data_IF_423496889908
#
_entry.id   IF_423496889908
#
_cell.length_a   1.000
_cell.length_b   1.000
_cell.length_c   1.000
_cell.angle_alpha   90.00
_cell.angle_beta   90.00
_cell.angle_gamma   90.00
#
_symmetry.space_group_name_H-M   'P 1'
#
loop_
_entity.id
_entity.type
_entity.pdbx_description
1 polymer ?
#
# COMPACT_ATOMS: atom_id res chain seq x y z
N UNK A 1 -1.62 -12.83 10.05
CA UNK A 1 -2.37 -13.36 9.11
C UNK A 1 -2.49 -11.91 8.25
N UNK A 2 -2.55 -11.67 6.60
CA UNK A 2 -2.52 -10.17 6.02
C UNK A 2 -4.10 -10.73 5.54
N UNK A 3 -5.25 -9.71 5.20
CA UNK A 3 -5.88 -9.84 4.65
C UNK A 3 -5.88 -8.76 3.40
N UNK A 4 -5.86 -8.76 2.03
CA UNK A 4 -5.95 -7.64 1.25
C UNK A 4 -7.72 -7.19 0.39
N UNK A 5 -7.44 -5.99 0.90
CA UNK A 5 -8.54 -5.37 0.03
C UNK A 5 -8.36 -5.01 -1.91
N UNK A 6 -8.56 -5.35 -2.25
CA UNK A 6 -8.14 -5.38 -3.63
C UNK A 6 -9.63 -4.39 -4.19
N UNK A 7 -9.52 -3.11 -4.91
CA UNK A 7 -10.58 -2.96 -5.81
C UNK A 7 -10.29 -1.66 -6.71
N UNK A 8 -11.16 -1.43 -7.66
CA UNK A 8 -11.07 -0.14 -8.14
C UNK A 8 -10.95 1.21 -7.58
N UNK A 9 -10.75 2.23 -8.19
CA UNK A 9 -10.41 3.56 -7.29
C UNK A 9 -11.96 3.47 -7.31
N UNK A 10 -12.09 4.26 -5.99
CA UNK A 10 -13.57 5.49 -5.37
C UNK A 10 -14.48 4.17 -5.34
N UNK A 11 -14.44 2.09 -5.54
CA UNK A 11 -15.29 1.40 -5.12
C UNK A 11 -15.75 0.93 -3.47
N UNK A 12 -14.84 1.61 -2.37
CA UNK A 12 -15.52 1.80 -0.84
C UNK A 12 -14.25 0.79 -0.55
N UNK A 13 -12.80 0.70 -0.82
CA UNK A 13 -11.92 -0.33 -0.15
C UNK A 13 -12.00 0.30 0.67
N UNK A 14 -11.35 1.73 1.94
CA UNK A 14 -11.53 1.88 3.07
C UNK A 14 -12.18 2.48 3.70
N UNK A 15 -13.52 2.23 3.54
CA UNK A 15 -15.07 2.08 3.73
C UNK A 15 -14.79 0.52 4.52
N UNK A 16 -14.42 -0.39 3.94
CA UNK A 16 -14.79 -1.88 4.16
C UNK A 16 -13.58 -1.92 4.90
N UNK A 17 -12.58 -1.78 4.52
CA UNK A 17 -11.12 -1.69 5.96
C UNK A 17 -12.03 -1.33 7.06
N UNK A 18 -12.13 -0.29 7.16
CA UNK A 18 -12.80 0.40 8.30
C UNK A 18 -13.62 -0.55 9.21
N UNK A 19 -14.57 -0.81 8.49
CA UNK A 19 -15.83 -1.84 9.13
C UNK A 19 -14.71 -3.35 9.19
N UNK A 20 -13.95 -3.99 8.92
CA UNK A 20 -13.27 -4.70 9.13
C UNK A 20 -12.39 -4.44 10.20
N UNK A 21 -11.95 -3.41 10.36
CA UNK A 21 -10.83 -3.37 11.84
C UNK A 21 -11.88 -3.19 12.37
N UNK A 22 -13.00 -2.84 12.93
CA UNK A 22 -14.11 -2.44 14.12
C UNK A 22 -14.47 -4.02 14.36
N UNK A 23 -14.66 -5.05 13.38
CA UNK A 23 -15.61 -6.65 13.58
C UNK A 23 -13.85 -7.25 14.06
N UNK A 24 -12.89 -7.12 13.87
CA UNK A 24 -11.55 -7.88 13.93
C UNK A 24 -10.75 -7.68 14.92
N UNK A 25 -10.56 -7.97 16.04
CA UNK A 25 -9.92 -7.33 17.17
C UNK A 25 -8.35 -7.50 16.99
N UNK A 26 -7.73 -6.43 17.72
CA UNK A 26 -6.23 -6.94 17.22
C UNK A 26 -5.96 -5.81 16.07
N UNK A 27 -6.66 -5.53 14.89
CA UNK A 27 -5.82 -5.44 13.34
C UNK A 27 -5.21 -4.63 13.52
N UNK A 28 -4.98 -3.89 12.17
CA UNK A 28 -4.20 -2.73 11.87
C UNK A 28 -4.41 -2.26 10.09
N UNK A 29 -4.92 -1.27 9.50
CA UNK A 29 -5.20 -1.11 8.32
C UNK A 29 -3.76 -0.84 8.00
N UNK A 30 -3.68 -0.81 6.84
CA UNK A 30 -2.00 -0.47 6.14
C UNK A 30 -2.20 0.07 4.93
N UNK A 31 -1.91 1.21 4.30
CA UNK A 31 -2.30 1.79 2.93
C UNK A 31 -0.58 1.63 2.38
N UNK A 32 -0.21 0.86 1.42
CA UNK A 32 1.08 0.69 0.36
C UNK A 32 1.09 2.42 -0.05
N UNK A 33 0.60 3.15 -0.66
CA UNK A 33 -0.05 4.40 -0.96
C UNK A 33 1.40 4.91 -0.79
N UNK A 34 1.08 5.04 1.22
CA UNK A 34 2.31 5.83 1.93
C UNK A 34 3.68 5.23 1.79
N UNK A 35 3.98 4.38 1.30
CA UNK A 35 5.09 3.57 0.51
C UNK A 35 5.32 4.54 -0.78
N UNK A 36 4.69 4.57 -1.57
CA UNK A 36 4.34 5.19 -2.42
C UNK A 36 5.04 6.55 -2.53
N UNK A 37 4.49 7.83 -1.43
CA UNK A 37 4.20 8.70 -1.66
C UNK A 37 5.32 9.12 -0.96
N UNK A 38 6.07 8.59 0.15
CA UNK A 38 7.66 8.13 0.44
C UNK A 38 8.62 8.39 -0.49
N UNK A 39 8.26 7.16 -1.41
CA UNK A 39 9.32 6.90 -2.70
C UNK A 39 9.26 8.33 -3.51
N UNK A 40 7.95 8.99 -4.08
CA UNK A 40 7.76 9.97 -4.66
C UNK A 40 8.95 11.29 -4.17
N UNK A 41 8.79 11.08 -2.95
CA UNK A 41 9.29 12.15 -2.02
C UNK A 41 11.12 12.25 -1.94
N UNK A 42 11.16 10.91 -2.02
CA UNK A 42 12.89 10.77 -1.99
C UNK A 42 13.95 9.97 -3.10
N UNK A 43 12.87 9.73 -4.04
CA UNK A 43 13.32 9.29 -5.47
C UNK A 43 13.46 10.52 -6.23
N UNK A 44 14.79 10.37 -6.82
CA UNK A 44 15.47 11.66 -8.17
C UNK A 44 14.72 11.17 -9.18
N UNK A 45 13.92 12.33 -9.61
CA UNK A 45 13.04 12.21 -11.13
C UNK A 45 13.49 10.98 -12.20
N UNK A 46 15.13 11.05 -12.30
CA UNK A 46 15.52 9.99 -13.19
C UNK A 46 15.72 9.05 -12.97
N UNK A 47 15.26 8.33 -11.65
CA UNK A 47 15.54 7.21 -11.50
C UNK A 47 13.64 6.56 -11.62
N UNK A 48 12.76 7.22 -10.92
CA UNK A 48 11.48 7.19 -11.39
C UNK A 48 10.89 7.18 -13.01
N UNK A 49 11.56 8.03 -13.32
CA UNK A 49 11.13 7.80 -15.10
C UNK A 49 11.25 6.63 -15.46
N UNK A 50 12.82 6.28 -15.06
CA UNK A 50 13.66 4.84 -15.50
C UNK A 50 12.77 3.34 -15.17
N UNK A 51 12.51 3.58 -13.88
CA UNK A 51 11.82 2.15 -13.08
C UNK A 51 10.35 2.38 -13.12
N UNK A 52 9.63 3.62 -13.07
CA UNK A 52 8.15 3.47 -12.80
C UNK A 52 7.46 4.51 -14.18
N UNK A 53 7.82 3.55 -15.77
CA UNK A 53 7.85 4.79 -16.46
C UNK A 53 5.93 4.99 -17.02
N UNK A 54 5.27 4.46 -16.34
CA UNK A 54 4.02 4.53 -16.17
C UNK A 54 3.28 6.09 -15.59
N UNK A 55 4.56 6.26 -14.41
CA UNK A 55 4.29 7.44 -13.48
C UNK A 55 3.88 7.08 -12.17
N UNK A 56 3.56 5.43 -12.10
CA UNK A 56 3.06 4.74 -10.84
C UNK A 56 3.83 4.34 -10.34
N UNK A 57 3.88 4.45 -9.35
CA UNK A 57 4.95 3.75 -8.07
C UNK A 57 4.84 2.49 -7.77
N UNK A 58 3.67 1.83 -8.05
CA UNK A 58 3.21 0.17 -8.17
C UNK A 58 4.34 -0.58 -9.06
N UNK A 59 5.51 0.36 -10.13
CA UNK A 59 5.96 -0.27 -11.10
C UNK A 59 7.36 -0.09 -10.42
N UNK A 60 8.12 0.77 -9.47
CA UNK A 60 8.76 0.23 -8.62
C UNK A 60 9.07 -0.69 -7.82
N UNK A 61 10.37 -1.62 -8.72
CA UNK A 61 10.54 -2.39 -7.39
C UNK A 61 10.91 -2.13 -6.09
N UNK A 62 11.24 -1.50 -5.60
CA UNK A 62 11.67 -0.58 -4.45
C UNK A 62 10.39 -0.50 -3.37
N UNK A 63 9.13 -0.21 -4.25
CA UNK A 63 8.14 0.02 -3.67
C UNK A 63 7.49 -1.71 -3.24
N UNK A 64 7.37 -2.28 -4.12
CA UNK A 64 7.31 -4.15 -3.91
C UNK A 64 7.99 -4.55 -2.86
N UNK A 65 9.28 -4.12 -2.62
CA UNK A 65 10.10 -4.61 -1.17
C UNK A 65 9.56 -4.31 0.06
N UNK A 66 9.34 -2.56 0.05
CA UNK A 66 9.46 -2.09 0.88
C UNK A 66 7.94 -1.89 1.30
N UNK A 67 7.00 -2.09 0.63
CA UNK A 67 5.52 -2.80 1.04
C UNK A 67 5.13 -3.75 1.96
N UNK A 68 6.07 -5.01 1.70
CA UNK A 68 6.24 -5.87 2.12
C UNK A 68 6.91 -5.82 3.30
N UNK A 69 8.17 -4.96 3.06
CA UNK A 69 8.50 -5.17 4.80
C UNK A 69 8.59 -4.31 5.63
N UNK A 70 7.34 -3.62 5.11
CA UNK A 70 6.69 -2.53 6.44
C UNK A 70 5.42 -3.59 6.58
N UNK A 71 4.92 -4.15 6.31
CA UNK A 71 3.70 -4.97 6.27
C UNK A 71 4.34 -6.14 7.51
N UNK A 72 5.06 -6.85 7.16
CA UNK A 72 6.13 -7.87 7.95
C UNK A 72 6.43 -6.98 9.67
N UNK A 73 6.96 -5.77 9.21
CA UNK A 73 7.28 -4.99 10.52
C UNK A 73 6.63 -4.78 11.33
N UNK A 74 4.80 -4.26 10.92
CA UNK A 74 3.96 -3.76 11.41
C UNK A 74 3.23 -5.10 12.05
N UNK A 75 3.27 -5.80 11.54
CA UNK A 75 2.68 -7.45 11.98
C UNK A 75 3.84 -7.85 13.29
N UNK A 76 5.08 -7.61 13.15
CA UNK A 76 5.60 -7.89 14.11
C UNK A 76 5.76 -6.96 15.50
N UNK A 77 5.61 -5.75 15.27
CA UNK A 77 5.24 -4.73 16.18
C UNK A 77 4.19 -5.20 17.00
N UNK A 78 2.96 -5.07 16.31
CA UNK A 78 1.72 -5.18 17.11
C UNK A 78 1.79 -6.62 17.17
N UNK A 79 2.11 -8.18 17.66
CA UNK A 79 2.18 -9.57 18.17
C UNK A 79 0.78 -10.00 17.57
N UNK A 80 0.91 -10.30 16.35
CA UNK A 80 -0.43 -10.87 15.72
C UNK A 80 -1.37 -10.12 15.59
N UNK A 81 -1.56 -9.13 15.39
CA UNK A 81 -2.29 -8.24 14.22
C UNK A 81 -2.30 -8.87 12.77
N UNK A 82 -4.06 -8.70 12.09
CA UNK A 82 -3.99 -9.32 11.05
C UNK A 82 -3.70 -7.27 10.54
N UNK A 83 -3.13 -7.84 9.21
CA UNK A 83 -3.02 -6.26 8.55
C UNK A 83 -4.18 -6.68 7.46
N UNK A 84 -5.01 -5.34 7.18
CA UNK A 84 -5.48 -4.74 6.63
C UNK A 84 -5.26 -4.20 5.49
N UNK A 85 -4.48 -4.83 3.95
CA UNK A 85 -3.92 -4.42 3.31
C UNK A 85 -4.96 -3.24 1.54
N UNK A 86 -5.10 -2.18 1.93
CA UNK A 86 -5.81 -1.31 0.20
C UNK A 86 -4.50 -1.93 -0.43
N UNK A 87 -5.29 -2.34 -1.70
CA UNK A 87 -4.14 -2.13 -3.13
C UNK A 87 -5.37 -1.78 -4.28
N UNK A 88 -4.79 -0.32 -4.68
CA UNK A 88 -5.44 0.32 -5.86
C UNK A 88 -4.63 -0.67 -7.54
N UNK A 89 -5.65 -1.06 -7.96
CA UNK A 89 -5.52 -1.04 -9.64
C UNK A 89 -5.15 0.50 -10.23
N UNK A 90 -3.46 0.08 -10.88
CA UNK A 90 -3.17 1.60 -11.27
C UNK A 90 -4.41 1.77 -12.18
N UNK A 91 -4.87 3.16 -12.19
CA UNK A 91 -5.37 4.17 -13.13
C UNK A 91 -4.73 4.93 -13.78
N UNK A 92 -3.97 5.08 -14.36
CA UNK A 92 -3.11 5.87 -15.53
C UNK A 92 -4.02 7.40 -15.55
N UNK A 93 -3.63 8.20 -14.21
CA UNK A 93 -4.17 9.74 -14.48
C UNK A 93 -3.45 10.35 -14.24
N UNK A 94 -2.30 10.96 -15.08
CA UNK A 94 -1.88 12.63 -14.90
C UNK A 94 -1.48 13.36 -13.78
N UNK A 95 -0.37 13.31 -13.92
CA UNK A 95 0.92 14.78 -13.82
C UNK A 95 1.92 14.05 -14.30
#
# INVERSE_FOLDING_TARGET
MIIMINGAFGVGKTTIATMLQNEIENSIIYDPEEVGYMLRNVLPATIKKMEAPTGDFQDLELWKKLTVDVAKNLTAFRKKSPILKECEGANSTNE
#
